data_IF_514659287161
#
_entry.id   IF_514659287161
#
_cell.length_a   1.000
_cell.length_b   1.000
_cell.length_c   1.000
_cell.angle_alpha   90.00
_cell.angle_beta   90.00
_cell.angle_gamma   90.00
#
_symmetry.space_group_name_H-M   'P 1'
#
loop_
_entity.id
_entity.type
_entity.pdbx_description
1 polymer ?
#
# COMPACT_ATOMS: atom_id res chain seq x y z
N UNK A 1 -27.15 5.91 18.08
CA UNK A 1 -26.35 5.58 16.88
C UNK A 1 -27.13 5.33 15.49
N UNK A 2 -25.94 6.04 14.77
CA UNK A 2 -27.12 6.30 13.05
C UNK A 2 -26.73 4.57 13.33
N UNK A 3 -28.14 4.59 11.82
CA UNK A 3 -28.26 3.26 11.73
C UNK A 3 -26.97 2.41 10.87
N UNK A 4 -26.52 3.55 9.79
CA UNK A 4 -25.28 2.85 9.13
C UNK A 4 -23.88 2.59 10.12
N UNK A 5 -23.86 3.65 11.28
CA UNK A 5 -23.18 3.22 12.17
C UNK A 5 -22.85 1.56 12.87
N UNK A 6 -24.14 1.65 13.37
CA UNK A 6 -24.31 0.18 13.91
C UNK A 6 -24.02 -0.87 12.99
N UNK A 7 -24.94 -0.54 11.61
CA UNK A 7 -24.39 -1.73 10.59
C UNK A 7 -23.08 -2.17 10.21
N UNK A 8 -22.23 -0.78 10.69
CA UNK A 8 -20.69 -1.25 10.12
C UNK A 8 -20.38 -1.73 11.55
N UNK A 9 -20.58 -1.88 12.41
CA UNK A 9 -20.48 -2.29 14.16
C UNK A 9 -20.57 -4.05 13.46
N UNK A 10 -21.59 -4.21 13.04
CA UNK A 10 -21.85 -5.60 13.31
C UNK A 10 -21.25 -6.51 12.15
N UNK A 11 -19.90 -5.88 11.26
CA UNK A 11 -19.53 -6.43 10.91
C UNK A 11 -18.33 -6.88 10.88
N UNK A 12 -17.00 -7.26 9.75
CA UNK A 12 -16.04 -7.65 10.28
C UNK A 12 -14.81 -7.01 11.21
N UNK A 13 -14.05 -7.75 11.95
CA UNK A 13 -13.18 -6.86 13.03
C UNK A 13 -12.43 -6.03 12.36
N UNK A 14 -12.11 -6.02 11.56
CA UNK A 14 -11.72 -4.64 10.66
C UNK A 14 -12.26 -3.40 10.22
N UNK A 15 -13.37 -4.13 10.17
CA UNK A 15 -14.66 -3.01 9.50
C UNK A 15 -15.04 -1.88 10.96
N UNK A 16 -14.97 -2.92 12.30
CA UNK A 16 -15.49 -2.26 13.26
C UNK A 16 -13.92 -1.15 13.81
N UNK A 17 -12.69 -1.75 14.07
CA UNK A 17 -11.92 -0.71 13.92
C UNK A 17 -11.88 0.14 13.36
N UNK A 18 -12.08 0.23 11.95
CA UNK A 18 -12.25 1.60 10.48
C UNK A 18 -12.95 2.26 11.26
N UNK A 19 -14.30 1.71 11.43
CA UNK A 19 -15.52 2.51 11.83
C UNK A 19 -15.54 3.08 13.34
N UNK A 20 -14.77 2.40 14.44
CA UNK A 20 -13.93 3.08 15.56
C UNK A 20 -12.61 4.33 15.24
N UNK A 21 -12.03 4.03 14.68
CA UNK A 21 -10.83 4.64 14.22
C UNK A 21 -11.13 6.32 13.63
N UNK A 22 -12.15 6.17 12.27
CA UNK A 22 -12.07 6.84 11.12
C UNK A 22 -13.59 7.58 11.18
N UNK A 23 -14.80 6.85 12.39
CA UNK A 23 -15.89 7.83 11.90
C UNK A 23 -16.17 8.25 12.90
N UNK A 24 -15.75 7.22 14.22
CA UNK A 24 -16.16 7.12 15.98
C UNK A 24 -15.28 8.31 16.45
N UNK A 25 -13.58 8.12 16.08
CA UNK A 25 -12.67 8.82 16.62
C UNK A 25 -12.47 7.99 18.09
N UNK A 26 -12.52 6.92 18.02
CA UNK A 26 -12.48 6.79 19.61
C UNK A 26 -11.28 6.57 20.18
N UNK A 27 -11.11 6.64 21.55
CA UNK A 27 -9.86 6.24 22.17
C UNK A 27 -8.69 4.76 21.85
N UNK A 28 -7.36 5.13 22.06
CA UNK A 28 -6.45 4.12 21.82
C UNK A 28 -6.85 3.02 22.56
N UNK A 29 -7.44 3.00 23.80
CA UNK A 29 -7.78 1.18 24.39
C UNK A 29 -8.63 0.55 23.69
N UNK A 30 -9.75 1.24 23.10
CA UNK A 30 -10.68 0.52 22.17
C UNK A 30 -10.37 0.14 20.72
N UNK A 31 -9.26 0.68 19.90
CA UNK A 31 -8.40 0.94 19.25
C UNK A 31 -7.77 -0.17 19.40
N UNK A 32 -6.18 -0.91 20.03
CA UNK A 32 -5.68 -1.68 20.30
C UNK A 32 -6.39 -2.90 20.72
N UNK A 33 -7.71 -2.86 21.47
CA UNK A 33 -8.69 -4.42 21.65
C UNK A 33 -8.84 -4.49 19.97
N UNK A 34 -9.52 -3.92 19.60
CA UNK A 34 -9.67 -4.34 18.20
C UNK A 34 -8.87 -4.79 17.52
N UNK A 35 -7.46 -3.72 17.42
CA UNK A 35 -6.69 -4.28 16.29
C UNK A 35 -6.02 -5.64 16.72
N UNK A 36 -5.91 -5.68 17.95
CA UNK A 36 -5.04 -7.46 18.48
C UNK A 36 -6.15 -8.36 18.14
N UNK A 37 -7.33 -8.03 17.61
CA UNK A 37 -8.20 -9.19 17.26
C UNK A 37 -8.45 -9.52 16.18
N UNK A 38 -7.71 -8.48 14.95
CA UNK A 38 -8.14 -8.71 13.38
C UNK A 38 -7.24 -9.65 12.87
N UNK A 39 -5.71 -10.05 13.61
CA UNK A 39 -5.62 -11.29 13.08
C UNK A 39 -5.49 -12.41 13.39
N UNK A 40 -6.53 -12.51 14.61
CA UNK A 40 -6.85 -14.25 14.67
C UNK A 40 -8.93 -13.86 14.71
N UNK A 41 -9.38 -13.06 13.99
CA UNK A 41 -10.81 -12.94 14.03
C UNK A 41 -10.95 -12.36 12.33
N UNK A 42 -11.70 -13.09 11.17
CA UNK A 42 -12.51 -12.43 10.55
C UNK A 42 -11.45 -12.59 8.76
N UNK A 43 -11.48 -11.83 8.05
CA UNK A 43 -11.00 -11.83 6.66
C UNK A 43 -9.35 -11.91 6.96
N UNK A 44 -8.89 -11.21 7.85
CA UNK A 44 -7.43 -11.28 8.00
C UNK A 44 -6.88 -12.49 8.46
N UNK A 45 -7.51 -13.39 9.80
CA UNK A 45 -6.82 -14.25 9.85
C UNK A 45 -7.02 -15.55 8.86
N UNK A 46 -8.57 -15.22 7.90
CA UNK A 46 -8.25 -16.29 6.68
C UNK A 46 -7.43 -15.89 5.70
N UNK A 47 -6.95 -15.36 5.56
CA UNK A 47 -5.41 -14.65 4.67
C UNK A 47 -4.56 -14.83 5.29
N UNK A 48 -4.13 -14.85 6.39
CA UNK A 48 -3.02 -15.81 7.47
C UNK A 48 -3.19 -16.78 7.44
N UNK A 49 -3.82 -17.77 7.21
CA UNK A 49 -3.96 -18.92 7.45
C UNK A 49 -3.59 -19.83 5.77
N UNK A 50 -3.47 -19.03 4.75
CA UNK A 50 -3.90 -19.28 3.24
C UNK A 50 -2.34 -19.22 3.10
N UNK A 51 -1.39 -18.42 4.06
CA UNK A 51 0.24 -18.86 4.41
C UNK A 51 0.73 -19.98 4.24
N UNK A 52 1.44 -20.28 3.29
CA UNK A 52 2.34 -21.44 2.79
C UNK A 52 3.47 -21.69 3.74
N UNK A 53 4.26 -23.23 3.74
CA UNK A 53 4.95 -23.75 4.59
C UNK A 53 6.55 -22.80 4.77
N UNK A 54 6.68 -22.46 3.42
CA UNK A 54 7.54 -21.69 2.64
C UNK A 54 7.54 -20.21 3.00
N UNK A 55 6.38 -19.63 3.89
CA UNK A 55 6.33 -18.23 4.07
C UNK A 55 5.26 -17.08 3.11
N UNK A 56 5.35 -17.80 1.98
CA UNK A 56 4.63 -17.42 1.08
C UNK A 56 3.24 -17.39 0.90
N UNK A 57 2.47 -15.91 0.57
CA UNK A 57 1.23 -16.53 -0.05
C UNK A 57 1.64 -16.31 -1.34
N UNK A 58 0.22 -17.63 -2.20
CA UNK A 58 0.50 -17.88 -3.34
C UNK A 58 1.81 -18.90 -3.89
N UNK A 59 2.27 -18.12 -4.93
CA UNK A 59 3.53 -18.76 -5.27
C UNK A 59 5.11 -18.14 -5.03
N UNK A 60 5.01 -16.86 -4.90
CA UNK A 60 5.92 -16.01 -5.03
C UNK A 60 5.36 -14.95 -4.56
N UNK A 61 6.27 -13.38 -4.91
CA UNK A 61 5.78 -12.19 -4.61
C UNK A 61 4.50 -11.54 -5.08
N UNK A 62 4.82 -12.03 -6.12
CA UNK A 62 4.16 -11.03 -6.97
C UNK A 62 3.50 -12.37 -8.18
N UNK A 63 3.39 -13.10 -7.96
CA UNK A 63 2.55 -14.61 -8.74
C UNK A 63 2.22 -15.11 -7.83
N UNK A 64 0.99 -15.81 -8.47
CA UNK A 64 -0.02 -15.65 -9.27
C UNK A 64 -0.61 -14.09 -9.20
N UNK A 65 -0.92 -13.67 -9.94
CA UNK A 65 -1.52 -12.19 -9.51
C UNK A 65 -2.85 -12.40 -8.89
N UNK A 66 -3.13 -11.27 -7.68
CA UNK A 66 -4.37 -11.00 -6.92
C UNK A 66 -3.90 -11.76 -5.21
N UNK A 67 -3.58 -13.16 -5.70
CA UNK A 67 -3.30 -14.01 -4.34
C UNK A 67 -1.99 -14.18 -3.84
N UNK A 68 -0.94 -13.19 -4.86
CA UNK A 68 0.87 -13.61 -4.43
C UNK A 68 1.28 -12.80 -2.74
N UNK A 69 2.24 -13.22 -2.21
CA UNK A 69 2.71 -12.46 -0.95
C UNK A 69 2.29 -10.75 -1.29
N UNK A 70 2.74 -10.29 -2.49
CA UNK A 70 2.77 -8.75 -2.74
C UNK A 70 1.12 -8.02 -2.08
N UNK A 71 -0.01 -8.16 -2.74
CA UNK A 71 -0.88 -8.40 -2.73
C UNK A 71 -1.57 -8.99 -1.17
N UNK A 72 -1.57 -10.24 -0.76
CA UNK A 72 -1.73 -10.24 0.29
C UNK A 72 -1.16 -9.39 1.72
N UNK A 73 -0.17 -9.07 1.78
CA UNK A 73 0.45 -8.03 2.74
C UNK A 73 0.29 -6.53 2.58
N UNK A 74 -0.22 -6.04 0.94
CA UNK A 74 -1.11 -5.33 1.24
C UNK A 74 -2.31 -5.02 1.90
N UNK A 75 -2.98 -5.98 1.65
CA UNK A 75 -4.48 -6.24 2.15
C UNK A 75 -4.50 -6.20 3.56
N UNK A 76 -3.20 -7.12 4.33
CA UNK A 76 -3.28 -7.59 5.80
C UNK A 76 -3.09 -5.60 6.17
N UNK A 77 -2.50 -5.25 5.63
CA UNK A 77 -2.39 -3.79 5.90
C UNK A 77 -3.56 -3.17 5.88
N UNK A 78 -4.20 -2.87 4.92
CA UNK A 78 -5.72 -2.05 4.46
C UNK A 78 -6.30 -2.95 5.63
N UNK A 79 -6.42 -3.77 6.05
CA UNK A 79 -7.27 -4.96 7.61
C UNK A 79 -6.84 -4.21 7.89
N UNK A 80 -5.73 -3.17 8.49
CA UNK A 80 -5.03 -2.49 9.85
C UNK A 80 -4.46 -4.37 10.72
N UNK A 81 -4.25 -5.20 10.20
CA UNK A 81 -3.85 -5.75 11.14
C UNK A 81 -2.55 -5.72 12.05
N UNK A 82 -2.28 -5.67 13.16
CA UNK A 82 -1.02 -5.32 14.47
C UNK A 82 -0.25 -5.09 13.44
N UNK A 83 0.64 -3.61 13.51
CA UNK A 83 2.46 -3.27 12.92
C UNK A 83 3.11 -4.40 13.22
N UNK A 84 3.25 -5.17 14.21
CA UNK A 84 4.49 -5.79 14.48
C UNK A 84 4.41 -7.09 14.31
N UNK A 85 2.70 -7.92 13.27
CA UNK A 85 2.94 -8.93 13.26
C UNK A 85 3.86 -10.00 12.61
N UNK A 86 4.74 -10.66 13.49
CA UNK A 86 5.95 -11.51 12.71
C UNK A 86 5.94 -12.29 11.47
N UNK A 87 4.79 -12.81 10.76
CA UNK A 87 4.91 -13.08 9.09
C UNK A 87 4.68 -12.16 8.52
N UNK A 88 3.93 -11.19 8.71
CA UNK A 88 4.12 -9.82 7.25
C UNK A 88 5.31 -9.44 7.56
N UNK A 89 6.35 -8.98 8.69
CA UNK A 89 7.51 -8.65 9.12
C UNK A 89 8.80 -9.32 8.46
N UNK A 90 8.40 -10.76 8.20
CA UNK A 90 9.64 -12.10 8.32
C UNK A 90 9.32 -11.49 6.66
N UNK A 91 8.06 -11.72 5.88
CA UNK A 91 8.35 -11.62 4.74
C UNK A 91 8.43 -10.27 4.02
N UNK A 92 8.54 -8.91 4.67
CA UNK A 92 8.98 -7.68 4.72
C UNK A 92 10.27 -7.51 4.19
N UNK A 93 10.64 -7.77 5.20
CA UNK A 93 12.73 -8.25 5.52
C UNK A 93 12.84 -8.86 4.73
N UNK A 94 13.11 -10.07 3.97
CA UNK A 94 12.90 -11.44 3.09
C UNK A 94 12.86 -10.72 1.61
N UNK A 95 11.96 -10.14 1.52
CA UNK A 95 11.62 -9.22 0.27
C UNK A 95 12.31 -8.38 -0.21
N UNK A 96 13.01 -7.71 0.83
CA UNK A 96 14.50 -6.46 0.84
C UNK A 96 15.37 -7.45 0.71
N UNK A 97 15.68 -8.51 1.04
CA UNK A 97 17.17 -9.42 1.02
C UNK A 97 16.60 -9.81 -0.91
N UNK A 98 15.96 -10.09 -0.94
CA UNK A 98 15.96 -10.95 -2.78
C UNK A 98 15.35 -10.02 -3.50
N UNK A 99 14.57 -9.18 -3.24
CA UNK A 99 13.79 -8.55 -4.93
C UNK A 99 14.43 -6.40 -4.74
N UNK A 100 15.50 -6.45 -3.98
CA UNK A 100 15.78 -4.83 -3.72
C UNK A 100 16.99 -4.61 -5.12
N UNK A 101 16.49 -3.70 -5.58
CA UNK A 101 17.87 -3.83 -6.71
C UNK A 101 18.74 -2.84 -6.53
N UNK A 102 19.81 -2.59 -6.83
CA UNK A 102 21.51 -1.42 -6.61
C UNK A 102 20.70 -0.30 -6.48
N UNK A 103 19.39 0.12 -7.40
CA UNK A 103 19.03 1.59 -7.82
C UNK A 103 17.95 2.00 -6.57
N UNK A 104 17.73 1.00 -6.54
CA UNK A 104 16.66 1.01 -4.73
C UNK A 104 15.25 0.72 -5.04
N UNK A 105 15.09 0.25 -6.71
CA UNK A 105 13.42 -0.26 -6.94
C UNK A 105 13.41 -1.34 -6.50
N UNK A 106 12.24 -2.28 -6.58
CA UNK A 106 12.12 -3.89 -6.32
C UNK A 106 11.77 -4.65 -7.67
N UNK A 107 12.67 -5.74 -7.97
CA UNK A 107 11.97 -6.85 -8.26
C UNK A 107 11.32 -7.76 -8.15
N UNK A 108 10.08 -7.98 -8.11
CA UNK A 108 8.76 -8.80 -7.22
C UNK A 108 9.07 -10.06 -8.56
N UNK A 109 9.43 -10.00 -9.62
CA UNK A 109 9.85 -11.13 -10.55
C UNK A 109 10.52 -12.54 -10.24
N UNK A 110 10.35 -13.37 -10.60
CA UNK A 110 11.61 -14.66 -10.83
C UNK A 110 12.51 -14.53 -11.40
N UNK A 111 12.65 -13.54 -12.60
CA UNK A 111 13.44 -13.41 -13.62
C UNK A 111 13.87 -11.85 -13.72
N UNK A 112 14.80 -11.41 -14.16
CA UNK A 112 15.24 -9.99 -14.37
C UNK A 112 13.99 -8.88 -15.17
N UNK A 113 13.45 -8.55 -14.43
CA UNK A 113 12.05 -7.47 -15.12
C UNK A 113 12.69 -5.83 -14.44
N UNK A 114 12.39 -5.03 -15.83
CA UNK A 114 12.64 -3.56 -14.76
C UNK A 114 11.44 -3.79 -13.60
N UNK A 115 11.54 -2.98 -12.86
CA UNK A 115 11.29 -2.45 -11.42
C UNK A 115 9.76 -1.57 -12.09
N UNK A 116 8.89 -2.09 -11.41
CA UNK A 116 7.16 -1.63 -11.75
C UNK A 116 6.83 -0.05 -10.21
N UNK A 117 6.80 1.07 -11.07
CA UNK A 117 7.41 2.02 -10.10
C UNK A 117 5.57 1.96 -9.24
N UNK A 118 4.68 1.40 -9.64
CA UNK A 118 3.32 1.38 -8.77
C UNK A 118 3.89 0.01 -7.85
N UNK A 119 4.63 -0.88 -8.10
CA UNK A 119 4.64 -2.12 -7.32
C UNK A 119 5.66 -1.69 -6.20
N UNK A 120 6.55 -0.81 -6.54
CA UNK A 120 7.34 -0.19 -5.82
C UNK A 120 6.63 1.06 -4.72
N UNK A 121 5.81 1.99 -5.34
CA UNK A 121 4.87 2.71 -4.39
C UNK A 121 3.78 1.84 -3.10
N UNK A 122 3.39 0.70 -3.68
CA UNK A 122 2.62 -0.44 -3.04
C UNK A 122 3.78 -0.91 -2.08
N UNK A 123 4.76 -1.57 -2.27
CA UNK A 123 5.61 -2.02 -1.21
C UNK A 123 6.09 -1.13 -0.27
N UNK A 124 5.98 0.07 -0.44
CA UNK A 124 6.84 0.99 0.04
C UNK A 124 5.36 1.61 1.33
N UNK A 125 4.47 1.38 1.04
CA UNK A 125 3.42 1.56 2.06
C UNK A 125 3.32 0.19 2.64
N UNK A 126 3.44 -1.03 2.02
CA UNK A 126 2.87 -2.18 3.51
C UNK A 126 4.41 -2.30 4.11
N UNK A 127 5.67 -1.90 3.91
CA UNK A 127 6.64 -2.02 4.43
C UNK A 127 6.66 -1.16 5.52
N UNK A 128 6.64 0.50 5.53
CA UNK A 128 6.35 1.41 6.17
C UNK A 128 5.49 1.30 7.10
N UNK A 129 4.45 0.04 7.49
CA UNK A 129 3.59 -0.22 7.93
C UNK A 129 4.50 -1.04 8.99
N UNK A 130 4.88 -2.27 8.41
CA UNK A 130 5.31 -3.18 8.97
C UNK A 130 6.30 -3.19 10.05
N UNK A 131 7.45 -2.56 8.73
CA UNK A 131 8.58 -2.71 9.17
C UNK A 131 9.43 -1.19 8.48
N UNK A 132 8.49 -0.01 10.09
CA UNK A 132 8.62 0.99 9.85
C UNK A 132 10.69 1.41 10.26
N UNK A 133 11.07 0.68 10.79
CA UNK A 133 12.23 0.52 11.30
C UNK A 133 14.07 0.30 9.81
N UNK A 134 13.16 -0.68 9.18
CA UNK A 134 14.00 -1.02 8.14
C UNK A 134 14.83 -0.05 7.12
N UNK A 135 15.85 -0.21 7.46
CA UNK A 135 17.01 0.98 7.15
C UNK A 135 16.66 0.97 5.15
N UNK A 136 16.45 -0.31 4.46
CA UNK A 136 16.44 -0.42 3.06
C UNK A 136 14.81 0.73 2.84
N UNK A 137 13.79 1.35 3.44
CA UNK A 137 12.78 1.79 3.02
C UNK A 137 13.75 3.54 2.71
N UNK A 138 14.62 3.79 3.25
CA UNK A 138 15.04 4.91 2.78
C UNK A 138 15.81 4.73 1.00
N UNK A 139 16.18 3.67 0.74
CA UNK A 139 16.77 3.33 -0.72
C UNK A 139 15.55 3.54 -1.43
N UNK A 140 14.33 2.53 -1.11
CA UNK A 140 12.89 2.66 -2.01
C UNK A 140 12.41 4.23 -2.27
N UNK A 141 12.46 4.73 -1.08
CA UNK A 141 12.01 6.11 -1.04
C UNK A 141 13.15 7.53 -2.19
N UNK A 142 14.14 6.83 -2.16
CA UNK A 142 14.78 7.79 -2.99
C UNK A 142 14.88 7.75 -4.39
N UNK A 143 14.68 6.05 -4.49
CA UNK A 143 14.25 5.56 -5.81
C UNK A 143 13.47 6.24 -6.51
N UNK A 144 12.17 6.00 -5.57
CA UNK A 144 10.56 6.76 -5.93
C UNK A 144 10.99 8.33 -6.09
N UNK A 145 11.49 8.97 -5.49
CA UNK A 145 11.69 10.50 -5.62
C UNK A 145 12.63 11.10 -7.20
N UNK A 146 13.48 9.99 -7.42
CA UNK A 146 14.14 10.09 -8.10
C UNK A 146 13.65 9.44 -9.60
N UNK A 147 12.38 9.09 -9.81
CA UNK A 147 11.93 8.57 -10.92
C UNK A 147 10.32 9.37 -10.90
N UNK A 148 9.93 10.42 -10.05
CA UNK A 148 9.02 11.74 -10.45
C UNK A 148 9.20 12.17 -11.50
N UNK A 149 7.99 12.30 -12.49
CA UNK A 149 8.08 12.73 -13.49
C UNK A 149 7.67 14.51 -13.72
N UNK A 150 8.40 15.43 -14.70
CA UNK A 150 8.22 16.91 -14.59
C UNK A 150 7.06 17.23 -14.42
N UNK A 151 5.67 16.79 -14.57
CA UNK A 151 4.36 17.29 -14.98
C UNK A 151 3.83 16.56 -13.43
N UNK A 152 5.45 16.14 -11.90
CA UNK A 152 4.04 15.85 -10.90
C UNK A 152 4.41 14.21 -10.34
N UNK A 153 3.88 13.98 -11.91
CA UNK A 153 3.27 12.41 -11.38
C UNK A 153 4.28 11.15 -11.83
N UNK A 154 3.77 10.31 -11.22
CA UNK A 154 4.67 9.00 -11.76
C UNK A 154 4.02 7.75 -12.90
N UNK A 155 4.89 7.27 -13.50
CA UNK A 155 4.26 6.03 -14.22
C UNK A 155 4.93 4.86 -14.42
N UNK A 156 4.68 3.72 -14.40
CA UNK A 156 5.11 2.36 -15.01
C UNK A 156 5.34 2.59 -16.25
N UNK A 157 5.48 3.56 -17.44
CA UNK A 157 5.95 3.62 -18.05
C UNK A 157 7.11 4.46 -18.32
N UNK A 158 8.22 3.82 -18.27
CA UNK A 158 9.36 4.70 -18.27
C UNK A 158 9.79 5.30 -19.09
N UNK A 159 9.40 5.13 -20.58
CA UNK A 159 9.28 5.75 -21.66
C UNK A 159 8.56 7.09 -21.89
N UNK A 160 7.69 6.84 -20.81
CA UNK A 160 6.48 8.51 -21.13
C UNK A 160 7.25 9.78 -19.94
N UNK A 161 6.73 10.73 -20.58
CA UNK A 161 7.23 11.88 -19.89
C UNK A 161 5.94 12.38 -19.01
N UNK A 162 4.97 11.64 -18.97
CA UNK A 162 3.99 12.05 -18.05
C UNK A 162 3.39 11.03 -17.20
N UNK A 163 3.62 11.08 -16.34
CA UNK A 163 2.74 10.92 -15.16
C UNK A 163 1.37 9.41 -15.55
N UNK A 164 0.87 8.44 -14.83
CA UNK A 164 -0.64 7.69 -14.62
C UNK A 164 -1.31 7.79 -13.45
N UNK A 165 -2.50 8.60 -13.43
CA UNK A 165 -2.87 8.30 -11.94
C UNK A 165 -2.75 7.22 -11.29
N UNK A 166 -3.13 5.78 -11.74
CA UNK A 166 -3.01 4.62 -10.99
C UNK A 166 -1.75 4.79 -10.19
N UNK A 167 -0.38 4.71 -11.10
CA UNK A 167 0.95 4.56 -10.42
C UNK A 167 0.99 5.69 -9.41
N UNK A 168 0.36 6.94 -9.65
CA UNK A 168 0.55 8.12 -8.89
C UNK A 168 -0.26 8.42 -7.32
N UNK A 169 -1.12 7.61 -7.62
CA UNK A 169 -1.65 7.36 -6.35
C UNK A 169 -1.19 5.85 -5.10
N UNK A 170 -0.54 4.82 -6.17
CA UNK A 170 -0.05 4.02 -5.26
C UNK A 170 1.43 4.68 -4.84
N UNK A 171 2.53 5.47 -5.55
CA UNK A 171 3.41 6.24 -4.58
C UNK A 171 2.82 6.84 -3.61
N UNK A 172 1.86 8.07 -3.89
CA UNK A 172 1.00 9.04 -2.67
C UNK A 172 0.78 8.31 -1.34
N UNK A 173 0.31 7.03 -2.00
CA UNK A 173 -0.01 5.93 -0.23
C UNK A 173 0.98 5.79 -0.09
N UNK A 174 2.30 5.20 -0.75
CA UNK A 174 3.61 4.55 -0.18
C UNK A 174 4.12 6.15 0.86
N UNK A 175 4.47 6.83 0.35
CA UNK A 175 4.89 8.00 0.72
C UNK A 175 4.50 8.37 2.24
N UNK A 176 2.78 8.74 2.21
CA UNK A 176 2.27 8.85 2.73
C UNK A 176 2.56 8.08 4.58
N UNK A 177 2.28 6.70 3.92
CA UNK A 177 2.26 5.34 5.10
C UNK A 177 3.83 5.55 5.96
N UNK A 178 4.98 6.31 4.56
CA UNK A 178 6.32 6.70 5.31
C UNK A 178 6.29 7.77 6.11
N UNK A 179 5.64 8.66 5.96
CA UNK A 179 5.69 9.72 6.94
C UNK A 179 4.67 9.63 8.40
N UNK A 180 3.74 8.98 8.07
CA UNK A 180 2.56 8.12 9.25
C UNK A 180 3.69 7.61 10.44
N UNK A 181 4.53 6.20 9.71
CA UNK A 181 5.38 5.57 10.12
C UNK A 181 7.00 6.35 10.95
N UNK A 182 6.93 7.51 10.78
CA UNK A 182 7.66 7.88 11.52
C UNK A 182 9.07 8.47 10.77
N UNK A 183 9.38 8.86 9.50
CA UNK A 183 10.68 8.95 8.51
C UNK A 183 11.18 10.19 8.31
N UNK A 184 11.39 11.13 9.62
CA UNK A 184 11.47 12.46 10.16
C UNK A 184 12.57 12.96 9.50
N UNK A 185 13.38 12.10 8.90
CA UNK A 185 14.42 12.65 7.95
C UNK A 185 14.60 13.07 6.53
N UNK A 186 13.60 12.00 6.41
CA UNK A 186 12.85 12.22 4.90
C UNK A 186 11.98 13.04 4.25
N UNK A 187 11.44 13.91 5.44
CA UNK A 187 9.89 15.21 5.71
C UNK A 187 9.88 15.49 4.50
N UNK A 188 11.02 16.24 4.69
CA UNK A 188 11.43 17.47 3.56
C UNK A 188 10.98 17.13 1.81
N UNK A 189 11.74 16.15 1.87
CA UNK A 189 12.01 15.91 0.35
C UNK A 189 10.70 14.98 0.08
N UNK A 190 10.30 13.77 0.92
CA UNK A 190 9.01 13.64 0.78
C UNK A 190 7.71 14.47 0.69
N UNK A 191 7.46 15.79 1.43
CA UNK A 191 6.64 16.01 1.23
C UNK A 191 6.27 17.50 0.30
N UNK A 192 7.98 17.59 -0.55
CA UNK A 192 7.66 18.37 -2.21
C UNK A 192 7.25 17.43 -2.91
N UNK A 193 8.13 16.13 -3.22
CA UNK A 193 7.11 14.94 -4.07
C UNK A 193 5.63 15.08 -3.79
N UNK A 194 5.25 14.94 -2.60
CA UNK A 194 3.20 14.54 -2.56
C UNK A 194 2.91 15.85 -3.11
N UNK A 195 3.55 17.05 -2.39
CA UNK A 195 2.45 18.23 -3.18
C UNK A 195 2.64 17.89 -4.70
N UNK A 196 3.81 17.91 -5.54
CA UNK A 196 3.71 17.84 -6.86
C UNK A 196 2.59 17.16 -7.52
N UNK A 197 2.70 15.71 -6.70
CA UNK A 197 2.14 14.25 -7.02
C UNK A 197 0.27 14.65 -7.05
N UNK A 198 0.15 15.52 -5.40
CA UNK A 198 -1.21 16.05 -5.79
C UNK A 198 -1.47 17.02 -6.35
N UNK A 199 -0.84 18.20 -6.83
CA UNK A 199 -0.72 19.12 -7.99
C UNK A 199 -1.33 18.44 -9.23
N UNK A 200 -0.57 17.55 -9.66
CA UNK A 200 -0.80 16.71 -11.14
C UNK A 200 -2.19 15.89 -11.13
N UNK A 201 -2.67 14.98 -9.88
CA UNK A 201 -4.15 14.53 -9.84
C UNK A 201 -4.89 16.08 -9.90
N UNK A 202 -4.77 16.91 -8.94
CA UNK A 202 -5.75 18.16 -8.81
C UNK A 202 -5.86 19.10 -10.58
N UNK A 203 -5.31 18.79 -11.15
CA UNK A 203 -4.82 19.91 -12.80
C UNK A 203 -5.56 18.99 -13.36
N UNK A 204 -5.54 17.45 -13.37
CA UNK A 204 -6.36 16.58 -14.34
C UNK A 204 -7.93 16.17 -13.31
N UNK A 205 -8.28 17.42 -13.12
CA UNK A 205 -9.40 16.85 -12.35
C UNK A 205 -9.88 15.64 -11.39
N UNK A 206 -8.92 15.59 -10.51
CA UNK A 206 -8.80 14.04 -10.27
C UNK A 206 -9.36 12.84 -11.12
N UNK A 207 -9.43 13.02 -12.45
CA UNK A 207 -9.77 12.00 -13.53
C UNK A 207 -11.72 11.72 -13.64
N UNK A 208 -11.98 12.74 -12.73
CA UNK A 208 -13.79 12.38 -12.48
C UNK A 208 -14.04 12.30 -13.67
N UNK A 209 -13.62 13.26 -14.50
CA UNK A 209 -14.38 13.50 -15.88
C UNK A 209 -13.85 12.58 -17.07
N UNK A 210 -12.76 12.05 -17.03
CA UNK A 210 -11.82 11.09 -17.93
C UNK A 210 -13.09 10.19 -18.89
N UNK A 211 -12.63 10.56 -19.78
CA UNK A 211 -13.04 9.20 -20.86
C UNK A 211 -13.40 7.96 -20.48
N UNK A 212 -12.10 7.35 -19.31
CA UNK A 212 -12.06 6.17 -18.71
C UNK A 212 -13.04 6.56 -17.11
N UNK A 213 -14.03 6.09 -17.89
CA UNK A 213 -15.33 5.72 -16.82
C UNK A 213 -15.16 4.85 -15.08
N UNK A 214 -14.09 4.40 -15.96
CA UNK A 214 -13.14 3.16 -14.71
C UNK A 214 -13.22 4.09 -14.09
N UNK A 215 -12.65 5.51 -13.75
CA UNK A 215 -12.09 6.37 -12.29
C UNK A 215 -13.03 6.32 -11.62
N UNK A 216 -14.81 6.24 -11.84
CA UNK A 216 -15.92 6.21 -11.06
C UNK A 216 -16.33 5.15 -10.48
N UNK A 217 -15.68 4.42 -10.35
CA UNK A 217 -16.23 3.17 -9.58
C UNK A 217 -15.77 2.83 -7.95
N UNK A 218 -16.83 2.89 -7.59
CA UNK A 218 -16.47 2.85 -6.06
C UNK A 218 -15.74 0.55 -5.98
N UNK A 219 -15.37 0.53 -6.05
CA UNK A 219 -15.00 -0.94 -6.54
C UNK A 219 -13.52 -1.38 -4.94
N UNK A 220 -13.85 -2.37 -4.47
CA UNK A 220 -13.38 -3.24 -3.59
C UNK A 220 -12.62 -4.56 -3.86
N UNK A 221 -11.26 -4.96 -4.07
CA UNK A 221 -10.10 -4.26 -3.27
C UNK A 221 -9.63 -3.11 -4.24
N UNK A 222 -9.56 -1.99 -4.20
CA UNK A 222 -8.54 -0.71 -4.63
C UNK A 222 -7.44 -0.53 -5.05
N UNK A 223 -6.93 -2.27 -5.40
CA UNK A 223 -5.32 -2.64 -5.94
C UNK A 223 -5.02 -1.95 -7.26
N UNK A 224 -5.57 -2.10 -8.07
CA UNK A 224 -5.47 -1.93 -9.55
C UNK A 224 -6.69 -1.21 -10.11
N UNK A 225 -6.19 -0.44 -11.04
CA UNK A 225 -6.99 0.26 -12.45
C UNK A 225 -8.48 -0.45 -12.47
N UNK A 226 -9.03 0.53 -11.57
CA UNK A 226 -10.66 0.90 -12.56
C UNK A 226 -10.18 -0.46 -14.39
N UNK A 227 -10.88 -1.49 -13.70
CA UNK A 227 -10.32 -2.20 -14.61
C UNK A 227 -10.08 -2.08 -16.16
N UNK A 228 -8.66 -2.48 -16.89
CA UNK A 228 -8.61 -2.73 -18.23
C UNK A 228 -8.41 -4.06 -18.59
N UNK A 229 -9.29 -4.76 -19.55
CA UNK A 229 -9.16 -6.01 -20.21
C UNK A 229 -8.06 -5.35 -21.72
#
# INVERSE_FOLDING_TARGET
MNEEIAWLLEGDVSIQYMTHRYLLGSVEPILERLQSRIATEGFAAKLLSCQNENGHWGFYYYQPKWTSTHYTLLDLKNLHVPYGLKSCKDMVTRMFDECLNKDGGMNLSKYEHPSDICVDGMVLNYASYFCKDEPRIVKLVDYLLSVQKADGGFTRDINSENGDPHTTICVLEGLGQCCISGAQHMLGNIKASKTKAADYLLSNGLYIDDDDKRYRKLTYPYRYRYDHH
#
